data_IF_840350133296
#
_entry.id   IF_840350133296
#
_cell.length_a   1.000
_cell.length_b   1.000
_cell.length_c   1.000
_cell.angle_alpha   90.00
_cell.angle_beta   90.00
_cell.angle_gamma   90.00
#
_symmetry.space_group_name_H-M   'P 1'
#
loop_
_entity.id
_entity.type
_entity.pdbx_description
1 polymer ?
#
# COMPACT_ATOMS: atom_id res chain seq x y z
N UNK A 1 -13.87 -7.08 10.92
CA UNK A 1 -12.33 -6.62 10.07
C UNK A 1 -12.84 -6.47 8.62
N UNK A 2 -13.92 -6.48 7.81
CA UNK A 2 -13.59 -6.65 6.59
C UNK A 2 -13.91 -5.80 5.87
N UNK A 3 -14.31 -4.09 6.67
CA UNK A 3 -14.23 -3.15 5.51
C UNK A 3 -12.79 -2.59 5.50
N UNK A 4 -12.10 -2.80 6.21
CA UNK A 4 -10.67 -2.54 6.05
C UNK A 4 -9.89 -3.06 5.14
N UNK A 5 -9.97 -4.53 5.05
CA UNK A 5 -9.27 -5.06 3.83
C UNK A 5 -9.56 -4.45 2.43
N UNK A 6 -11.10 -4.71 2.27
CA UNK A 6 -11.59 -4.07 1.56
C UNK A 6 -10.74 -2.79 0.69
N UNK A 7 -10.37 -1.66 1.45
CA UNK A 7 -10.16 -0.73 1.18
C UNK A 7 -8.39 -0.55 0.50
N UNK A 8 -7.74 -1.81 1.22
CA UNK A 8 -6.43 -1.84 0.43
C UNK A 8 -6.35 -2.68 -0.41
N UNK A 9 -7.46 -3.54 -0.96
CA UNK A 9 -7.17 -4.58 -1.91
C UNK A 9 -7.93 -3.62 -3.30
N UNK A 10 -9.04 -2.82 -2.87
CA UNK A 10 -9.27 -1.68 -3.89
C UNK A 10 -8.17 -0.54 -4.23
N UNK A 11 -7.70 0.01 -3.40
CA UNK A 11 -6.31 0.85 -3.59
C UNK A 11 -5.31 0.18 -4.09
N UNK A 12 -4.93 -1.13 -4.27
CA UNK A 12 -4.00 -1.76 -5.05
C UNK A 12 -4.57 -1.81 -6.25
N UNK A 13 -5.26 -2.75 -6.45
CA UNK A 13 -6.57 -2.49 -7.87
C UNK A 13 -6.86 -1.25 -8.22
N UNK A 14 -6.87 -0.15 -8.35
CA UNK A 14 -6.65 1.12 -8.78
C UNK A 14 -5.16 1.67 -8.97
N UNK A 15 -4.07 1.31 -7.67
CA UNK A 15 -2.63 1.89 -8.51
C UNK A 15 -2.11 0.82 -9.29
N UNK A 16 -2.90 -0.59 -10.01
CA UNK A 16 -2.54 -1.48 -10.64
C UNK A 16 -3.28 -0.69 -11.90
N UNK A 17 -4.35 -0.17 -12.15
CA UNK A 17 -5.18 0.58 -13.40
C UNK A 17 -4.42 1.52 -13.52
N UNK A 18 -3.63 2.71 -12.67
CA UNK A 18 -2.78 4.24 -12.91
C UNK A 18 -2.04 3.34 -13.65
N UNK A 19 -1.17 2.18 -13.29
CA UNK A 19 0.52 1.54 -13.72
C UNK A 19 0.33 1.51 -15.36
N UNK A 20 -0.73 0.87 -15.62
CA UNK A 20 -1.68 0.38 -17.14
C UNK A 20 -2.18 1.67 -17.81
N UNK A 21 -2.64 2.26 -17.42
CA UNK A 21 -2.89 3.96 -17.90
C UNK A 21 -1.56 4.70 -18.50
N UNK A 22 -0.55 4.52 -17.71
CA UNK A 22 0.74 5.47 -17.51
C UNK A 22 1.46 4.55 -18.35
N UNK A 23 1.14 3.25 -18.79
CA UNK A 23 2.10 2.08 -19.93
C UNK A 23 1.41 2.68 -21.34
N UNK A 24 0.06 3.65 -21.48
CA UNK A 24 -0.24 3.91 -22.83
C UNK A 24 0.24 5.06 -23.67
N UNK A 25 1.10 4.46 -24.95
CA UNK A 25 1.65 6.17 -25.47
C UNK A 25 0.95 7.02 -26.16
N UNK A 26 -0.73 6.69 -25.86
CA UNK A 26 -0.85 7.68 -26.11
C UNK A 26 -1.84 8.81 -25.40
N UNK A 27 -1.36 8.44 -23.93
CA UNK A 27 -1.65 9.11 -22.60
C UNK A 27 -1.35 11.02 -23.01
N UNK A 28 -1.60 12.05 -22.50
CA UNK A 28 -1.34 13.37 -22.43
C UNK A 28 -0.41 13.38 -21.49
N UNK A 29 0.22 14.59 -21.75
CA UNK A 29 1.28 14.89 -20.39
C UNK A 29 0.52 15.27 -19.12
N UNK A 30 -0.54 15.92 -19.23
CA UNK A 30 -1.31 16.49 -18.00
C UNK A 30 -2.37 15.20 -17.50
N UNK A 31 -2.81 14.05 -18.13
CA UNK A 31 -3.35 13.22 -18.00
C UNK A 31 -2.16 12.21 -17.13
N UNK A 32 -0.81 12.19 -17.81
CA UNK A 32 0.02 11.35 -17.17
C UNK A 32 0.95 11.79 -15.52
N UNK A 33 0.42 13.00 -15.51
CA UNK A 33 1.32 13.63 -14.00
C UNK A 33 -0.14 13.70 -13.06
N UNK A 34 -1.41 13.70 -13.54
CA UNK A 34 -2.62 13.38 -12.71
C UNK A 34 -2.65 11.94 -12.27
N UNK A 35 -2.05 11.21 -12.91
CA UNK A 35 -1.95 9.52 -12.72
C UNK A 35 -0.91 9.36 -12.24
N UNK A 36 0.39 10.14 -11.79
CA UNK A 36 1.57 9.68 -11.34
C UNK A 36 1.31 10.17 -9.89
N UNK A 37 0.83 11.71 -9.32
CA UNK A 37 0.09 12.04 -7.94
C UNK A 37 -0.57 11.22 -7.56
N UNK A 38 -1.49 10.67 -8.35
CA UNK A 38 -2.44 9.99 -7.63
C UNK A 38 -2.12 8.52 -7.10
N UNK A 39 -1.05 8.06 -8.16
CA UNK A 39 -0.68 6.57 -7.97
C UNK A 39 0.74 6.79 -6.40
N UNK A 40 1.74 7.80 -6.26
CA UNK A 40 1.94 8.35 -5.45
C UNK A 40 1.27 8.35 -3.85
N UNK A 41 0.53 9.34 -3.97
CA UNK A 41 -0.94 9.40 -2.79
C UNK A 41 -1.21 7.70 -2.60
N UNK A 42 -1.68 7.16 -3.38
CA UNK A 42 -2.23 5.72 -3.07
C UNK A 42 -0.90 5.09 -2.08
N UNK A 43 0.51 4.59 -3.12
CA UNK A 43 1.19 3.64 -2.57
C UNK A 43 1.61 4.13 -0.85
N UNK A 44 2.07 5.80 -0.95
CA UNK A 44 2.27 6.06 0.83
C UNK A 44 0.84 5.45 1.81
N UNK A 45 -0.10 5.65 1.10
CA UNK A 45 -1.56 5.48 1.54
C UNK A 45 -1.69 3.73 1.97
N UNK A 46 -0.60 2.97 1.41
CA UNK A 46 -1.07 1.74 1.52
C UNK A 46 0.30 1.33 2.42
N UNK A 47 1.23 1.77 1.70
CA UNK A 47 2.54 1.63 2.91
C UNK A 47 2.26 2.24 4.05
N UNK A 48 2.11 3.41 4.90
CA UNK A 48 1.14 2.99 6.21
C UNK A 48 0.37 2.54 6.51
N UNK A 49 -0.11 1.78 6.01
CA UNK A 49 -1.58 0.76 6.69
C UNK A 49 -1.26 -0.44 7.04
N UNK A 50 0.08 -1.02 6.03
CA UNK A 50 0.82 -2.21 6.13
C UNK A 50 1.85 -2.04 7.42
N UNK A 51 2.55 -0.31 7.48
CA UNK A 51 2.91 -0.63 8.62
C UNK A 51 2.35 -0.67 10.17
N UNK A 52 1.10 0.04 9.98
CA UNK A 52 0.59 -0.09 11.04
C UNK A 52 -0.14 -1.34 11.46
N UNK A 53 -0.40 -2.14 10.86
CA UNK A 53 -0.82 -3.72 10.13
C UNK A 53 0.84 -4.43 10.85
N UNK A 54 1.59 -3.87 10.51
CA UNK A 54 2.98 -4.81 11.21
C UNK A 54 3.08 -4.81 12.81
N UNK A 55 3.08 -3.44 13.03
CA UNK A 55 3.22 -2.94 14.21
C UNK A 55 2.19 -3.69 15.45
N UNK A 56 0.74 -3.36 14.96
CA UNK A 56 -0.26 -4.23 15.74
C UNK A 56 0.37 -5.78 15.82
N UNK A 57 1.01 -6.44 14.53
CA UNK A 57 1.13 -7.74 15.02
C UNK A 57 2.57 -7.73 15.99
N UNK A 58 3.33 -6.79 15.69
CA UNK A 58 4.70 -6.98 16.67
C UNK A 58 4.19 -6.68 18.36
N UNK A 59 3.27 -6.14 18.73
CA UNK A 59 2.80 -5.97 19.53
C UNK A 59 1.36 -6.89 20.41
N UNK A 60 1.33 -7.61 19.45
CA UNK A 60 0.64 -8.94 19.76
C UNK A 60 1.94 -9.94 20.38
N UNK A 61 2.36 -10.50 19.68
CA UNK A 61 3.50 -11.09 19.61
C UNK A 61 4.15 -10.89 20.67
N UNK A 62 4.96 -9.28 21.14
CA UNK A 62 5.50 -8.92 22.51
C UNK A 62 4.53 -9.60 23.70
N UNK A 63 2.98 -9.17 23.64
CA UNK A 63 2.09 -9.47 24.43
C UNK A 63 1.92 -10.88 25.41
N UNK A 64 2.23 -11.75 23.77
CA UNK A 64 2.11 -13.24 24.11
C UNK A 64 3.70 -14.10 24.31
N UNK A 65 4.10 -13.87 25.43
CA UNK A 65 5.23 -14.14 25.33
C UNK A 65 5.85 -15.31 24.83
N UNK A 66 7.25 -15.01 24.00
CA UNK A 66 7.59 -15.98 23.60
C UNK A 66 8.17 -15.58 21.33
N UNK A 67 7.82 -14.59 21.18
CA UNK A 67 8.04 -14.43 19.71
C UNK A 67 9.40 -13.56 19.35
N UNK A 68 10.24 -13.53 19.34
CA UNK A 68 11.24 -12.53 18.80
C UNK A 68 10.93 -12.06 17.51
N UNK A 69 10.64 -11.42 17.05
CA UNK A 69 10.49 -10.79 15.56
C UNK A 69 12.08 -10.30 15.41
N UNK A 70 12.91 -11.11 14.54
CA UNK A 70 13.82 -10.68 13.81
C UNK A 70 13.35 -9.87 12.76
N UNK A 71 14.15 -8.06 13.25
CA UNK A 71 13.63 -7.40 11.98
C UNK A 71 14.74 -7.61 10.71
N UNK A 72 13.85 -8.02 9.66
CA UNK A 72 14.72 -8.52 8.48
C UNK A 72 14.56 -6.72 7.80
N UNK A 73 15.50 -6.08 8.46
CA UNK A 73 16.00 -4.80 7.91
C UNK A 73 17.55 -4.66 7.11
N UNK A 74 17.56 -4.78 5.92
CA UNK A 74 18.66 -4.45 4.91
C UNK A 74 19.15 -2.47 4.74
#
# INVERSE_FOLDING_TARGET
MEKKSLKIESALARLEEIVRQLENEQISLEESLELFEEGVKLADSIQKKLSEAQLRVKKVLEEAEGFKIEDFGG
#
